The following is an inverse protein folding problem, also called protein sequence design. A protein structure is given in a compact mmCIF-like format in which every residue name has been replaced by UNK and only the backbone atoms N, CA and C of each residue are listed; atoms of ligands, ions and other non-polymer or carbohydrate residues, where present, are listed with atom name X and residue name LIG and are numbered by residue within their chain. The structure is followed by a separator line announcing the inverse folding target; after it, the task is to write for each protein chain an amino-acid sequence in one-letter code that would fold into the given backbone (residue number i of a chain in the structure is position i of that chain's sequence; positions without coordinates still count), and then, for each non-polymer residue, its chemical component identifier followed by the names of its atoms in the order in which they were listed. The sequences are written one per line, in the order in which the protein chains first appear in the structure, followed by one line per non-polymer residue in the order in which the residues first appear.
data_IF_893262920315
#
_entry.id   IF_893262920315
#
_cell.length_a   1.000
_cell.length_b   1.000
_cell.length_c   1.000
_cell.angle_alpha   90.00
_cell.angle_beta   90.00
_cell.angle_gamma   90.00
#
_symmetry.space_group_name_H-M   'P 1'
#
loop_
_entity.id
_entity.type
_entity.pdbx_description
1 polymer ?
#
# COMPACT_ATOMS: atom_id res chain seq x y z
N UNK A 1 29.27 -18.92 -1.17
CA UNK A 1 28.96 -19.67 -0.20
C UNK A 1 27.25 -19.09 0.58
N UNK A 2 26.39 -18.31 -0.04
CA UNK A 2 25.53 -17.68 0.36
C UNK A 2 23.94 -17.88 0.07
N UNK A 3 23.99 -18.32 -1.27
CA UNK A 3 22.79 -18.73 -1.98
C UNK A 3 22.24 -19.87 -1.59
N UNK A 4 22.69 -21.19 -1.39
CA UNK A 4 21.85 -22.43 -0.87
C UNK A 4 21.49 -22.41 0.47
N UNK A 5 22.00 -21.69 1.87
CA UNK A 5 21.44 -21.23 3.25
C UNK A 5 19.97 -20.83 3.08
N UNK A 6 19.90 -19.69 2.16
CA UNK A 6 18.43 -19.51 2.06
C UNK A 6 17.47 -20.24 1.30
N UNK A 7 18.34 -21.04 0.68
CA UNK A 7 17.10 -22.33 -0.16
C UNK A 7 16.35 -23.31 1.39
N UNK A 8 17.52 -23.14 1.92
CA UNK A 8 16.92 -24.71 3.13
C UNK A 8 16.18 -24.18 4.32
N UNK A 9 16.05 -22.65 4.78
CA UNK A 9 15.57 -22.54 5.90
C UNK A 9 14.20 -22.30 4.95
N UNK A 10 14.01 -21.94 3.44
CA UNK A 10 12.40 -21.77 3.05
C UNK A 10 11.89 -23.20 3.14
N UNK A 11 12.22 -24.20 2.65
CA UNK A 11 11.96 -25.96 2.80
C UNK A 11 11.00 -25.97 4.35
N UNK A 12 11.40 -25.50 5.38
CA UNK A 12 10.74 -25.53 6.23
C UNK A 12 9.38 -25.37 7.10
N UNK A 13 9.24 -24.33 6.13
CA UNK A 13 7.93 -23.65 6.81
C UNK A 13 6.92 -23.78 5.15
N UNK A 14 6.71 -25.10 4.54
CA UNK A 14 5.50 -24.96 3.68
C UNK A 14 4.20 -25.51 3.83
N UNK A 15 3.85 -25.25 5.05
CA UNK A 15 2.77 -25.19 5.19
C UNK A 15 1.77 -24.10 6.20
N UNK A 16 2.31 -22.93 5.90
CA UNK A 16 1.73 -21.74 6.21
C UNK A 16 1.58 -20.82 4.71
N UNK A 17 0.41 -19.92 5.13
CA UNK A 17 -0.17 -19.04 3.96
C UNK A 17 1.02 -17.92 3.55
N UNK A 18 1.20 -17.69 2.24
CA UNK A 18 1.63 -16.71 1.53
C UNK A 18 2.37 -15.57 2.34
N UNK A 19 0.90 -15.15 3.28
CA UNK A 19 1.16 -13.84 4.41
C UNK A 19 1.34 -14.17 5.58
N UNK A 20 1.96 -15.97 6.39
CA UNK A 20 1.97 -15.58 7.61
C UNK A 20 3.51 -15.22 7.82
N UNK A 21 3.76 -14.66 8.86
CA UNK A 21 4.87 -14.02 9.28
C UNK A 21 6.25 -15.36 9.49
N UNK A 22 5.73 -16.58 9.65
CA UNK A 22 6.75 -17.95 9.68
C UNK A 22 7.60 -18.06 8.48
N UNK A 23 7.10 -17.55 7.60
CA UNK A 23 7.87 -17.40 6.27
C UNK A 23 9.10 -16.15 6.38
N UNK A 24 8.46 -15.16 7.07
CA UNK A 24 9.78 -14.06 7.09
C UNK A 24 11.05 -14.70 8.73
N UNK A 25 10.02 -14.78 9.39
CA UNK A 25 11.06 -14.99 10.59
C UNK A 25 12.60 -15.81 10.47
N UNK A 26 13.38 -15.13 11.54
CA UNK A 26 14.97 -16.35 11.58
C UNK A 26 14.45 -17.11 12.73
N UNK A 27 15.33 -18.52 12.77
CA UNK A 27 15.15 -19.21 13.74
C UNK A 27 16.39 -19.42 14.10
N UNK A 28 17.43 -18.58 13.04
CA UNK A 28 19.16 -18.52 14.11
C UNK A 28 18.89 -17.36 14.80
N UNK A 29 18.99 -17.32 16.16
CA UNK A 29 19.21 -15.94 17.23
C UNK A 29 19.73 -16.42 18.64
N UNK A 30 20.11 -15.97 19.12
CA UNK A 30 21.00 -15.77 20.65
C UNK A 30 20.03 -15.92 21.56
N UNK A 31 20.03 -16.62 22.59
CA UNK A 31 19.23 -16.46 23.59
C UNK A 31 20.37 -16.49 25.21
N UNK A 32 19.73 -15.62 25.71
CA UNK A 32 20.66 -15.52 27.61
C UNK A 32 19.78 -16.15 28.38
N UNK A 33 19.79 -16.59 29.51
CA UNK A 33 19.17 -17.38 30.78
C UNK A 33 19.19 -16.01 31.46
N UNK A 34 17.46 -15.91 32.51
CA UNK A 34 17.41 -14.90 32.93
C UNK A 34 18.36 -14.91 34.42
N UNK A 35 18.69 -15.43 34.55
CA UNK A 35 19.38 -15.87 36.01
C UNK A 35 21.03 -15.85 36.26
N UNK A 36 21.53 -15.78 33.96
CA UNK A 36 23.21 -15.66 34.51
C UNK A 36 23.26 -14.23 34.84
N UNK A 37 24.68 -13.80 35.46
CA UNK A 37 25.51 -12.53 35.80
C UNK A 37 25.41 -12.15 34.53
N UNK A 38 25.91 -10.70 34.59
CA UNK A 38 26.64 -9.88 33.03
C UNK A 38 27.78 -10.85 32.33
N UNK A 39 28.68 -10.97 33.75
CA UNK A 39 30.06 -12.30 32.92
C UNK A 39 29.57 -13.23 32.40
N UNK A 40 29.11 -13.75 32.99
CA UNK A 40 28.46 -15.23 32.35
C UNK A 40 27.55 -15.26 31.06
N UNK A 41 27.20 -14.21 30.92
CA UNK A 41 26.01 -13.85 29.85
C UNK A 41 27.17 -13.40 28.61
N UNK A 42 28.06 -12.48 28.98
CA UNK A 42 29.33 -12.39 27.97
C UNK A 42 29.49 -13.39 27.69
N UNK A 43 29.95 -13.83 28.21
CA UNK A 43 31.03 -15.51 27.66
C UNK A 43 29.85 -16.53 26.74
N UNK A 44 28.69 -16.34 27.55
CA UNK A 44 27.53 -17.34 26.33
C UNK A 44 27.12 -16.27 25.33
N UNK A 45 27.26 -15.25 25.35
CA UNK A 45 26.97 -14.51 24.12
C UNK A 45 28.30 -14.74 23.37
N UNK A 46 29.79 -14.96 23.23
CA UNK A 46 30.50 -14.97 22.56
C UNK A 46 30.64 -15.98 21.92
N UNK A 47 30.22 -17.20 22.87
CA UNK A 47 29.95 -18.81 22.64
C UNK A 47 29.39 -19.12 22.24
N UNK A 48 28.18 -17.93 21.05
CA UNK A 48 27.08 -18.15 20.34
C UNK A 48 27.44 -17.87 19.04
N UNK A 49 28.54 -16.52 18.95
CA UNK A 49 28.53 -15.58 17.66
C UNK A 49 28.94 -16.66 16.17
N UNK A 50 28.46 -17.18 15.55
CA UNK A 50 28.23 -18.38 14.34
C UNK A 50 28.44 -17.45 12.98
N UNK A 51 28.36 -15.93 13.05
CA UNK A 51 28.53 -15.24 12.36
C UNK A 51 29.17 -13.68 12.76
N UNK A 52 29.80 -13.50 11.16
CA UNK A 52 30.66 -11.82 11.65
C UNK A 52 29.87 -10.81 11.70
N UNK A 53 28.05 -11.23 11.83
CA UNK A 53 27.29 -10.04 12.03
C UNK A 53 26.83 -10.26 13.48
N UNK A 54 27.07 -9.38 14.17
CA UNK A 54 26.76 -9.04 15.63
C UNK A 54 25.67 -8.59 15.85
N UNK A 55 24.63 -9.58 16.46
CA UNK A 55 22.63 -8.66 16.61
C UNK A 55 22.94 -7.24 17.49
N UNK A 56 22.48 -6.64 17.53
CA UNK A 56 22.03 -5.64 18.60
C UNK A 56 21.41 -5.86 19.53
N UNK A 57 20.45 -7.21 19.49
CA UNK A 57 19.71 -7.03 20.65
C UNK A 57 19.70 -8.59 21.15
N UNK A 58 19.97 -9.37 21.77
CA UNK A 58 19.55 -10.92 22.18
C UNK A 58 18.67 -11.17 23.16
N UNK A 59 17.65 -12.13 22.69
CA UNK A 59 16.81 -12.72 24.09
C UNK A 59 16.99 -13.09 25.06
N UNK A 60 16.18 -12.85 26.50
CA UNK A 60 16.34 -13.41 27.81
C UNK A 60 15.13 -14.20 27.78
N UNK A 61 15.35 -15.44 28.33
CA UNK A 61 14.41 -16.21 28.41
C UNK A 61 14.69 -17.14 30.09
N UNK A 62 13.40 -17.46 30.18
CA UNK A 62 13.64 -18.36 31.41
C UNK A 62 13.02 -20.02 31.08
N UNK A 63 13.73 -20.72 30.34
CA UNK A 63 14.13 -21.89 29.77
C UNK A 63 13.99 -21.78 28.29
N UNK A 64 12.79 -22.05 27.94
CA UNK A 64 12.16 -21.73 26.98
C UNK A 64 11.36 -20.43 26.37
N UNK A 65 10.82 -20.02 27.93
CA UNK A 65 9.66 -19.13 27.83
C UNK A 65 10.46 -17.39 27.43
N UNK A 66 9.95 -16.55 26.99
CA UNK A 66 10.81 -15.65 26.48
C UNK A 66 10.07 -14.50 28.10
N UNK A 67 11.10 -13.46 28.61
CA UNK A 67 11.29 -12.74 29.40
C UNK A 67 11.39 -11.22 29.13
N UNK A 68 11.86 -11.11 27.82
CA UNK A 68 12.64 -10.05 27.73
C UNK A 68 13.76 -10.15 26.07
N UNK A 69 14.15 -8.78 25.87
CA UNK A 69 15.48 -8.60 25.25
C UNK A 69 16.39 -7.71 26.04
N UNK A 70 17.47 -8.10 26.21
CA UNK A 70 18.48 -7.38 25.98
C UNK A 70 19.85 -6.28 25.27
N UNK A 71 19.98 -5.33 24.97
CA UNK A 71 20.98 -4.77 24.27
C UNK A 71 22.36 -5.37 23.99
N UNK A 72 22.85 -5.41 22.93
CA UNK A 72 24.58 -6.27 23.34
C UNK A 72 25.43 -4.94 23.82
N UNK A 73 24.83 -3.57 23.12
CA UNK A 73 25.68 -2.90 23.87
C UNK A 73 25.86 -2.03 25.43
N UNK A 74 24.37 -2.43 25.66
CA UNK A 74 24.08 -2.12 27.24
C UNK A 74 24.79 -3.48 28.05
N UNK A 75 24.56 -4.74 27.38
CA UNK A 75 25.42 -5.90 28.20
C UNK A 75 26.90 -5.91 27.87
N UNK A 76 27.47 -4.97 27.04
CA UNK A 76 28.98 -5.09 26.99
C UNK A 76 29.84 -3.68 27.95
N UNK A 77 28.75 -2.83 27.85
CA UNK A 77 28.87 -1.37 28.38
C UNK A 77 28.82 -1.64 30.09
N UNK A 78 28.28 -2.39 30.64
CA UNK A 78 27.52 -2.65 32.14
C UNK A 78 28.80 -2.72 32.82
N UNK A 79 29.70 -2.21 34.01
CA UNK A 79 30.07 -2.35 34.88
C UNK A 79 30.13 -3.61 36.32
N UNK A 80 28.92 -3.18 36.72
CA UNK A 80 28.84 -4.77 37.18
C UNK A 80 28.55 -5.99 36.84
N UNK A 81 29.76 -6.73 36.62
CA UNK A 81 29.94 -8.03 36.04
C UNK A 81 28.84 -8.87 36.81
N UNK A 82 29.20 -8.84 37.86
CA UNK A 82 28.14 -9.59 39.29
C UNK A 82 26.91 -9.89 38.64
N UNK A 83 26.21 -8.69 38.74
CA UNK A 83 24.77 -8.13 38.07
C UNK A 83 24.03 -9.51 37.55
N UNK A 84 22.71 -9.27 38.02
CA UNK A 84 22.14 -10.59 36.59
C UNK A 84 21.43 -9.90 35.60
N UNK A 85 21.83 -10.04 34.76
CA UNK A 85 21.02 -9.76 33.08
C UNK A 85 19.46 -9.45 33.51
N UNK A 86 18.75 -9.87 34.23
CA UNK A 86 17.63 -9.68 34.53
C UNK A 86 16.97 -8.55 34.98
N UNK A 87 18.13 -7.30 35.22
CA UNK A 87 17.83 -6.30 35.60
C UNK A 87 18.34 -4.99 34.35
N UNK A 88 19.00 -5.64 33.17
CA UNK A 88 19.12 -5.07 32.60
C UNK A 88 18.47 -5.15 31.29
N UNK A 89 17.16 -6.40 31.16
CA UNK A 89 16.37 -6.42 30.40
C UNK A 89 15.49 -5.64 29.93
N UNK A 90 14.93 -5.66 28.68
CA UNK A 90 13.58 -4.94 28.41
C UNK A 90 12.36 -5.86 28.75
N UNK A 91 11.48 -5.53 29.50
CA UNK A 91 10.41 -7.15 29.58
C UNK A 91 9.29 -6.59 28.56
N UNK A 92 9.27 -5.10 28.13
CA UNK A 92 8.00 -4.69 27.31
C UNK A 92 8.03 -5.24 25.92
N UNK A 93 8.14 -5.95 25.49
CA UNK A 93 8.35 -6.33 23.62
C UNK A 93 6.77 -6.77 23.20
N UNK A 94 6.78 -6.05 22.13
CA UNK A 94 5.79 -6.49 21.19
C UNK A 94 6.15 -7.95 21.00
N UNK A 95 4.96 -8.89 20.76
CA UNK A 95 4.86 -10.36 20.53
C UNK A 95 4.05 -10.58 18.84
N UNK A 96 4.68 -11.34 18.64
CA UNK A 96 3.56 -11.96 17.16
C UNK A 96 3.65 -13.20 17.16
N UNK A 97 2.91 -13.82 16.66
CA UNK A 97 2.49 -15.63 16.37
C UNK A 97 3.21 -15.69 15.00
N UNK A 98 3.62 -17.14 14.43
CA UNK A 98 4.09 -17.59 13.37
C UNK A 98 2.74 -17.48 12.15
N UNK A 99 1.40 -17.73 12.57
CA UNK A 99 0.60 -17.54 12.34
C UNK A 99 -0.19 -16.06 11.71
N UNK A 100 0.38 -14.94 12.22
CA UNK A 100 -0.05 -13.98 12.12
C UNK A 100 -0.10 -12.88 10.87
N UNK A 101 -0.86 -12.64 10.22
CA UNK A 101 -0.62 -12.01 8.62
C UNK A 101 0.28 -10.65 8.36
N UNK A 102 1.08 -10.65 7.88
CA UNK A 102 1.99 -10.12 6.95
C UNK A 102 1.55 -8.45 7.51
N UNK A 103 0.48 -7.44 6.85
CA UNK A 103 -0.07 -6.52 6.72
C UNK A 103 -0.41 -5.94 8.09
N UNK A 104 -1.01 -6.63 9.54
CA UNK A 104 -1.23 -6.59 10.90
C UNK A 104 -0.16 -5.85 11.08
N UNK A 105 0.73 -6.90 11.57
CA UNK A 105 2.51 -7.15 12.09
C UNK A 105 3.34 -6.06 10.93
N UNK A 106 2.85 -5.13 10.01
CA UNK A 106 3.42 -4.21 9.28
C UNK A 106 3.43 -2.72 10.51
N UNK A 107 1.69 -3.16 10.37
CA UNK A 107 0.79 -1.79 10.65
C UNK A 107 1.82 -1.52 12.01
N UNK A 108 1.68 -2.55 12.82
CA UNK A 108 2.67 -2.59 14.42
C UNK A 108 3.79 -2.01 14.40
N UNK A 109 4.55 -2.66 13.69
CA UNK A 109 5.97 -2.11 13.34
C UNK A 109 6.20 -0.84 13.38
N UNK A 110 5.28 -0.16 12.55
CA UNK A 110 5.71 0.92 11.71
C UNK A 110 4.92 2.08 13.10
N UNK A 111 4.50 1.80 13.54
CA UNK A 111 3.15 2.85 14.80
C UNK A 111 4.30 2.32 16.21
N UNK A 112 5.19 1.50 16.37
CA UNK A 112 5.90 2.01 17.27
C UNK A 112 7.43 1.79 17.17
N UNK A 113 7.81 1.81 15.96
CA UNK A 113 9.18 1.93 15.44
C UNK A 113 10.22 0.80 15.79
N UNK A 114 9.87 -0.18 15.69
CA UNK A 114 10.54 -1.30 16.40
C UNK A 114 11.27 -2.31 14.97
N UNK A 115 12.88 -2.44 15.40
CA UNK A 115 13.73 -3.26 15.25
C UNK A 115 13.97 -4.47 15.44
N UNK A 116 13.25 -4.91 16.47
CA UNK A 116 13.24 -6.70 17.23
C UNK A 116 11.59 -6.77 17.68
N UNK A 117 11.20 -7.44 16.74
CA UNK A 117 10.18 -8.67 17.15
C UNK A 117 10.07 -9.85 17.51
N UNK A 118 9.69 -10.50 19.04
CA UNK A 118 10.19 -12.11 18.72
C UNK A 118 8.59 -12.48 18.34
N UNK A 119 8.91 -13.83 17.65
CA UNK A 119 7.66 -14.80 17.35
C UNK A 119 7.59 -15.50 18.55
N UNK A 120 6.46 -15.45 18.77
CA UNK A 120 6.09 -16.70 19.93
C UNK A 120 5.12 -18.14 19.48
N UNK A 121 5.55 -19.23 19.56
CA UNK A 121 4.07 -20.54 19.94
C UNK A 121 4.16 -21.07 20.74
N UNK A 122 2.70 -21.08 21.26
CA UNK A 122 2.41 -21.71 22.55
C UNK A 122 3.29 -21.43 23.45
N UNK A 123 3.53 -20.14 23.83
CA UNK A 123 4.09 -19.84 24.90
C UNK A 123 5.79 -19.50 24.80
N UNK A 124 6.45 -20.54 23.36
CA UNK A 124 7.86 -20.53 23.49
C UNK A 124 8.74 -19.95 22.25
N UNK A 125 9.25 -19.02 22.56
CA UNK A 125 10.32 -18.50 20.81
C UNK A 125 10.60 -19.31 20.56
N UNK A 126 9.69 -18.97 19.10
CA UNK A 126 10.08 -19.99 17.86
C UNK A 126 11.22 -19.52 17.03
N UNK A 127 11.42 -18.03 16.75
CA UNK A 127 11.83 -17.42 15.42
C UNK A 127 11.91 -15.86 16.05
N UNK A 128 12.10 -15.06 15.41
CA UNK A 128 12.19 -12.96 15.22
C UNK A 128 12.46 -13.09 14.28
N UNK A 129 11.60 -11.33 14.22
CA UNK A 129 12.16 -10.47 13.27
C UNK A 129 13.23 -9.74 13.88
N UNK A 130 14.26 -9.65 13.03
CA UNK A 130 15.16 -8.23 13.22
C UNK A 130 15.18 -7.13 12.19
N UNK A 131 15.88 -6.70 12.30
CA UNK A 131 16.26 -5.33 11.06
C UNK A 131 16.09 -5.87 9.55
N UNK A 132 16.63 -6.84 9.43
CA UNK A 132 17.27 -7.38 8.01
C UNK A 132 15.48 -8.02 7.89
N UNK A 133 14.95 -9.14 8.85
CA UNK A 133 13.75 -9.81 8.02
C UNK A 133 12.84 -8.34 8.26
N UNK A 134 13.01 -7.26 8.90
CA UNK A 134 11.96 -6.75 8.77
C UNK A 134 11.97 -5.45 7.48
N UNK A 135 13.02 -5.46 7.29
CA UNK A 135 13.52 -4.58 6.21
C UNK A 135 13.00 -5.31 4.62
N UNK A 136 13.15 -6.45 4.80
CA UNK A 136 12.48 -7.50 3.55
C UNK A 136 11.16 -7.44 3.85
N UNK A 137 10.37 -7.77 4.95
CA UNK A 137 9.10 -7.71 5.01
C UNK A 137 8.29 -6.49 4.61
N UNK A 138 9.25 -5.58 5.07
CA UNK A 138 8.23 -4.13 4.27
C UNK A 138 8.62 -3.71 2.93
N UNK A 139 9.50 -4.42 2.37
CA UNK A 139 9.82 -4.24 0.80
C UNK A 139 9.17 -5.20 0.12
N UNK A 140 8.50 -6.61 0.48
CA UNK A 140 8.04 -7.53 -0.27
C UNK A 140 6.19 -6.89 0.35
N UNK A 141 6.06 -5.76 0.96
CA UNK A 141 4.62 -5.05 1.00
C UNK A 141 4.86 -4.35 0.17
N UNK A 142 5.44 -2.98 0.19
CA UNK A 142 5.94 -1.82 -0.61
C UNK A 142 5.91 -2.26 -2.24
N UNK A 143 6.18 -3.75 -2.03
CA UNK A 143 5.79 -4.05 -3.60
C UNK A 143 4.76 -4.44 -4.30
N UNK A 144 4.07 -5.38 -3.51
CA UNK A 144 2.55 -5.92 -3.09
C UNK A 144 1.49 -4.94 -3.87
N UNK A 145 1.85 -3.68 -2.57
CA UNK A 145 1.01 -2.42 -2.27
C UNK A 145 1.18 -1.91 -4.38
N UNK A 146 2.51 -1.95 -4.90
CA UNK A 146 2.63 -1.49 -5.97
C UNK A 146 1.90 -2.29 -7.27
N UNK A 147 2.29 -3.27 -6.86
CA UNK A 147 1.56 -4.41 -8.06
C UNK A 147 -0.08 -4.41 -8.28
N UNK A 148 -0.71 -4.30 -6.66
CA UNK A 148 -2.06 -4.17 -6.92
C UNK A 148 -2.62 -3.20 -7.34
N UNK A 149 -2.05 -1.97 -6.89
CA UNK A 149 -2.48 -0.45 -7.54
C UNK A 149 -2.01 -0.57 -9.16
N UNK A 150 -1.24 -0.80 -10.03
CA UNK A 150 -1.10 -1.67 -11.30
C UNK A 150 -2.08 -2.22 -11.60
N UNK A 151 -2.64 -3.01 -11.19
CA UNK A 151 -4.16 -3.83 -11.34
C UNK A 151 -3.08 -5.00 -11.93
N UNK A 152 -2.43 -5.77 -11.13
CA UNK A 152 -1.40 -6.91 -10.75
C UNK A 152 -1.50 -8.06 -9.88
N UNK A 153 -2.03 -8.73 -10.08
CA UNK A 153 -1.98 -9.79 -8.71
C UNK A 153 -0.31 -10.47 -8.51
N UNK A 154 -0.09 -10.01 -7.07
CA UNK A 154 1.16 -10.12 -6.41
C UNK A 154 1.91 -11.31 -7.30
N UNK A 155 3.19 -10.57 -7.37
CA UNK A 155 4.13 -11.61 -8.10
C UNK A 155 5.44 -12.54 -7.21
N UNK A 156 5.38 -13.64 -6.80
CA UNK A 156 5.89 -14.39 -5.60
C UNK A 156 7.35 -14.70 -6.20
N UNK A 157 8.11 -14.21 -7.38
CA UNK A 157 9.34 -14.53 -8.36
C UNK A 157 9.70 -13.07 -8.77
N UNK A 158 10.89 -12.82 -9.00
CA UNK A 158 11.68 -12.09 -9.75
C UNK A 158 10.97 -11.86 -11.17
N UNK A 159 10.80 -10.29 -11.60
CA UNK A 159 10.11 -10.36 -12.60
C UNK A 159 10.46 -11.30 -14.09
N UNK A 160 12.31 -11.42 -14.14
CA UNK A 160 12.87 -12.10 -15.12
C UNK A 160 12.87 -13.30 -14.95
N UNK A 161 12.15 -13.87 -13.82
CA UNK A 161 11.93 -15.53 -13.22
C UNK A 161 10.54 -15.62 -13.42
N UNK A 162 9.85 -14.95 -13.53
CA UNK A 162 8.52 -15.15 -13.88
C UNK A 162 8.09 -15.84 -15.52
N UNK A 163 7.47 -17.12 -16.13
CA UNK A 163 6.70 -17.36 -17.21
C UNK A 163 5.92 -16.11 -17.67
N UNK A 164 6.16 -16.16 -19.23
CA UNK A 164 4.53 -14.99 -19.33
C UNK A 164 3.44 -15.81 -19.62
N UNK A 165 3.18 -16.67 -19.61
CA UNK A 165 1.87 -17.68 -18.87
C UNK A 165 1.39 -17.41 -17.40
N UNK A 166 2.30 -17.26 -16.74
CA UNK A 166 2.17 -16.88 -15.50
C UNK A 166 1.39 -15.48 -15.02
N UNK A 167 2.37 -14.77 -16.06
CA UNK A 167 2.36 -13.26 -15.77
C UNK A 167 0.72 -12.72 -16.48
N UNK A 168 0.14 -13.40 -17.82
CA UNK A 168 -1.11 -13.96 -18.38
C UNK A 168 -2.65 -13.94 -17.42
N UNK A 169 -2.03 -15.12 -16.39
CA UNK A 169 -2.73 -15.29 -15.83
C UNK A 169 -3.43 -14.26 -14.63
N UNK A 170 -2.19 -13.96 -13.91
CA UNK A 170 -2.43 -13.04 -12.95
C UNK A 170 -2.51 -11.45 -13.33
N UNK A 171 -2.82 -11.15 -14.84
CA UNK A 171 -3.03 -9.84 -15.43
C UNK A 171 -4.30 -9.78 -15.52
N UNK A 172 -4.68 -11.06 -16.62
CA UNK A 172 -6.10 -11.49 -17.17
C UNK A 172 -7.33 -10.79 -16.64
N UNK A 173 -7.09 -11.77 -15.17
CA UNK A 173 -8.01 -11.79 -14.32
C UNK A 173 -8.37 -10.15 -14.29
N UNK A 174 -7.89 -9.33 -13.85
CA UNK A 174 -8.26 -7.85 -13.55
C UNK A 174 -8.74 -7.15 -14.71
N UNK A 175 -7.64 -7.42 -15.57
CA UNK A 175 -8.26 -6.68 -17.39
C UNK A 175 -9.46 -7.02 -17.77
N UNK A 176 -9.63 -8.24 -17.57
CA UNK A 176 -11.63 -8.65 -18.01
C UNK A 176 -12.74 -8.56 -16.83
N UNK A 177 -12.47 -8.31 -16.11
CA UNK A 177 -13.20 -7.02 -14.76
C UNK A 177 -12.74 -5.63 -15.17
N UNK A 178 -11.63 -5.26 -15.61
CA UNK A 178 -11.58 -3.79 -15.93
C UNK A 178 -12.26 -3.68 -17.37
N UNK A 179 -12.61 -4.79 -18.03
CA UNK A 179 -13.02 -4.37 -19.37
C UNK A 179 -14.93 -4.64 -19.45
N UNK A 180 -15.11 -4.83 -18.48
CA UNK A 180 -16.80 -5.02 -17.98
C UNK A 180 -16.96 -4.15 -17.39
N UNK A 181 -16.64 -3.71 -16.60
CA UNK A 181 -16.56 -2.28 -15.94
C UNK A 181 -16.65 -1.14 -17.14
N UNK A 182 -15.59 -1.44 -18.25
CA UNK A 182 -15.73 -0.59 -19.04
C UNK A 182 -16.60 -0.33 -20.15
N UNK A 183 -17.55 -1.42 -20.14
CA UNK A 183 -18.80 -1.73 -21.00
C UNK A 183 -19.94 -0.34 -20.56
N UNK A 184 -19.96 -0.30 -19.37
CA UNK A 184 -20.67 1.08 -18.84
C UNK A 184 -20.20 2.01 -19.27
N UNK A 185 -19.28 2.97 -19.32
CA UNK A 185 -18.51 4.01 -20.01
C UNK A 185 -18.94 3.82 -21.57
N UNK A 186 -19.07 2.65 -22.37
CA UNK A 186 -19.88 2.29 -23.72
C UNK A 186 -21.67 2.84 -23.67
N UNK A 187 -21.97 2.04 -22.75
CA UNK A 187 -23.43 2.22 -22.22
C UNK A 187 -23.76 3.72 -21.97
N UNK A 188 -22.91 4.30 -21.08
CA UNK A 188 -23.40 5.71 -21.13
C UNK A 188 -23.43 6.85 -22.72
N UNK A 189 -22.42 6.34 -23.68
CA UNK A 189 -22.25 6.95 -25.03
C UNK A 189 -22.95 6.99 -25.37
N UNK A 190 -23.39 5.36 -25.65
CA UNK A 190 -25.15 4.98 -26.26
C UNK A 190 -26.40 6.12 -25.59
N UNK A 191 -26.32 5.83 -24.46
CA UNK A 191 -27.67 6.61 -24.12
C UNK A 191 -27.67 8.45 -24.28
N UNK A 192 -26.22 8.91 -24.55
CA UNK A 192 -25.88 10.24 -24.95
C UNK A 192 -26.35 10.19 -26.53
N UNK A 193 -26.47 9.29 -27.15
CA UNK A 193 -25.99 9.67 -28.65
C UNK A 193 -26.60 10.32 -29.50
N UNK A 194 -27.87 10.82 -29.34
CA UNK A 194 -28.89 12.40 -29.52
C UNK A 194 -27.93 14.00 -29.17
N UNK A 195 -27.65 13.70 -28.43
CA UNK A 195 -26.45 14.71 -28.13
C UNK A 195 -25.43 14.83 -28.49
N UNK A 196 -24.38 13.70 -29.07
CA UNK A 196 -23.57 13.86 -29.76
C UNK A 196 -23.87 14.38 -30.95
N UNK A 197 -24.97 13.42 -31.73
CA UNK A 197 -25.50 13.63 -33.20
C UNK A 197 -25.68 15.40 -33.58
N UNK A 198 -26.22 16.39 -32.28
CA UNK A 198 -26.49 17.40 -32.14
C UNK A 198 -25.02 18.15 -32.25
N UNK A 199 -24.33 18.17 -31.93
CA UNK A 199 -23.67 19.02 -32.00
C UNK A 199 -21.77 17.73 -31.72
N UNK A 200 -21.65 17.23 -33.05
CA UNK A 200 -20.12 16.56 -33.29
C UNK A 200 -19.25 17.06 -32.71
N UNK A 201 -18.92 18.00 -32.38
CA UNK A 201 -17.74 18.72 -31.52
C UNK A 201 -17.07 18.50 -30.51
N UNK A 202 -18.59 18.03 -29.71
CA UNK A 202 -18.45 17.17 -28.48
C UNK A 202 -17.53 15.99 -28.26
N UNK A 203 -17.40 15.65 -29.16
CA UNK A 203 -16.71 13.74 -29.29
C UNK A 203 -15.31 14.29 -29.76
N UNK A 204 -14.73 15.39 -29.98
CA UNK A 204 -13.26 15.82 -29.81
C UNK A 204 -12.57 15.79 -28.81
N UNK A 205 -13.72 16.17 -27.45
CA UNK A 205 -13.56 16.83 -26.47
C UNK A 205 -12.88 15.16 -25.36
N UNK A 206 -13.68 14.22 -25.49
CA UNK A 206 -14.53 13.21 -24.86
C UNK A 206 -13.07 12.39 -24.58
N UNK A 207 -11.74 12.24 -25.18
CA UNK A 207 -10.47 11.60 -24.78
C UNK A 207 -9.74 12.91 -23.60
N UNK A 208 -10.06 14.09 -24.08
CA UNK A 208 -9.47 15.33 -23.11
C UNK A 208 -10.18 15.10 -21.78
N UNK A 209 -11.38 14.78 -21.44
CA UNK A 209 -12.45 14.94 -20.14
C UNK A 209 -11.90 13.88 -19.62
N UNK A 210 -12.37 12.46 -20.26
CA UNK A 210 -11.47 11.23 -19.30
C UNK A 210 -10.43 11.47 -19.27
N UNK A 211 -9.16 11.59 -19.79
CA UNK A 211 -8.04 11.20 -19.27
C UNK A 211 -7.41 12.06 -18.32
N UNK A 212 -8.34 13.53 -18.36
CA UNK A 212 -8.53 14.68 -17.31
C UNK A 212 -8.39 13.75 -15.98
N UNK A 213 -9.87 13.27 -15.67
CA UNK A 213 -10.44 12.65 -14.63
C UNK A 213 -9.83 11.89 -13.90
N UNK A 214 -9.29 10.48 -15.21
CA UNK A 214 -8.56 9.62 -14.66
C UNK A 214 -7.51 9.70 -13.87
N UNK A 215 -6.68 10.71 -14.80
CA UNK A 215 -5.32 11.12 -14.21
C UNK A 215 -5.31 11.93 -12.75
N UNK A 216 -6.47 12.58 -12.32
CA UNK A 216 -6.72 13.59 -11.23
C UNK A 216 -6.70 12.23 -10.13
N UNK A 217 -7.46 11.62 -10.63
CA UNK A 217 -8.31 10.49 -9.37
C UNK A 217 -7.03 9.56 -9.52
N UNK A 218 -6.35 9.04 -10.12
CA UNK A 218 -4.91 8.12 -10.21
C UNK A 218 -3.87 8.66 -9.07
N UNK A 219 -3.67 10.20 -9.30
CA UNK A 219 -2.72 10.70 -8.51
C UNK A 219 -3.35 10.49 -6.93
N UNK A 220 -4.40 11.29 -6.65
CA UNK A 220 -4.91 11.61 -5.51
C UNK A 220 -5.00 9.96 -4.72
N UNK A 221 -5.35 8.71 -4.93
CA UNK A 221 -5.66 7.42 -4.82
C UNK A 221 -4.22 6.69 -4.76
N UNK A 222 -2.90 7.08 -5.42
CA UNK A 222 -1.91 6.68 -5.10
C UNK A 222 -0.96 6.90 -4.30
N UNK A 223 -1.35 8.34 -3.60
CA UNK A 223 -0.97 9.21 -3.06
C UNK A 223 -1.47 8.99 -1.14
N UNK A 224 -2.44 8.91 -1.41
CA UNK A 224 -3.67 8.72 -0.55
C UNK A 224 -3.25 7.36 0.28
N UNK A 225 -3.43 6.35 -0.69
CA UNK A 225 -3.00 4.74 -0.23
C UNK A 225 -1.79 4.45 0.43
N UNK A 226 -0.42 5.51 -0.62
CA UNK A 226 0.82 5.78 0.63
C UNK A 226 0.73 5.66 1.39
N UNK A 227 -0.16 7.22 2.25
CA UNK A 227 0.35 7.43 3.40
C UNK A 227 -0.82 7.20 4.03
N UNK A 228 -1.78 5.96 3.87
CA UNK A 228 -2.48 5.33 4.82
C UNK A 228 -1.61 3.71 4.38
N UNK A 229 -0.93 3.55 4.34
CA UNK A 229 -0.07 2.14 4.63
C UNK A 229 1.17 3.15 5.49
N UNK A 230 1.66 3.82 5.45
CA UNK A 230 2.36 4.97 6.35
C UNK A 230 2.00 5.22 7.77
N UNK A 231 0.76 5.01 7.54
CA UNK A 231 -0.27 5.15 9.49
C UNK A 231 -0.31 6.78 9.38
N UNK A 232 0.28 7.75 8.19
CA UNK A 232 -0.10 9.16 8.39
C UNK A 232 -1.12 9.50 7.91
N UNK A 233 -2.04 8.77 7.45
CA UNK A 233 -3.65 8.63 7.20
C UNK A 233 -4.48 8.00 7.92
N UNK A 234 -4.91 8.72 9.00
CA UNK A 234 -6.19 7.52 9.73
C UNK A 234 -7.54 7.75 9.41
N UNK A 235 -8.28 6.73 9.68
CA UNK A 235 -9.96 6.54 9.28
C UNK A 235 -10.53 7.79 9.76
N UNK A 236 -10.29 8.34 11.13
CA UNK A 236 -10.72 9.43 11.65
C UNK A 236 -10.15 11.03 11.17
N UNK A 237 -9.06 10.93 9.95
CA UNK A 237 -8.86 12.08 9.79
C UNK A 237 -9.60 11.90 7.77
N UNK A 238 -10.80 11.50 7.56
CA UNK A 238 -11.20 11.45 6.08
C UNK A 238 -12.14 12.86 6.13
N UNK A 239 -12.36 13.33 6.77
CA UNK A 239 -13.10 14.98 6.77
C UNK A 239 -11.86 15.99 6.15
N UNK A 240 -10.93 15.49 7.03
CA UNK A 240 -9.79 16.66 7.31
C UNK A 240 -8.92 16.15 5.11
N UNK A 241 -8.82 15.35 4.93
CA UNK A 241 -8.49 14.71 3.61
C UNK A 241 -9.16 14.78 2.47
N UNK A 242 -10.40 14.60 2.70
CA UNK A 242 -11.58 15.37 1.59
C UNK A 242 -11.77 16.77 1.43
N UNK A 243 -11.54 17.57 2.76
CA UNK A 243 -11.60 18.94 2.15
C UNK A 243 -10.19 19.52 1.50
N UNK A 244 -8.65 18.58 2.36
CA UNK A 244 -7.86 19.05 1.36
C UNK A 244 -7.67 19.00 -0.13
N UNK A 245 -8.25 17.14 -0.07
CA UNK A 245 -7.98 17.32 -1.69
C UNK A 245 -9.13 18.09 -2.43
N UNK A 246 -10.52 18.14 -1.72
CA UNK A 246 -10.76 19.23 -3.03
C UNK A 246 -10.34 20.08 -3.13
N UNK A 247 -9.84 21.33 -1.98
CA UNK A 247 -9.22 22.24 -1.96
C UNK A 247 -8.03 22.69 -3.22
N UNK A 248 -7.20 21.44 -2.74
CA UNK A 248 -6.19 21.29 -4.03
C UNK A 248 -6.79 21.33 -5.26
N UNK A 249 -7.94 20.24 -5.82
CA UNK A 249 -8.35 19.79 -6.96
C UNK A 249 -9.51 21.13 -7.25
N UNK A 250 -9.84 21.99 -6.74
CA UNK A 250 -10.52 23.13 -6.89
C UNK A 250 -9.18 24.23 -7.77
N UNK A 251 -7.75 24.23 -7.13
CA UNK A 251 -6.88 25.19 -8.22
C UNK A 251 -6.49 24.24 -8.93
N UNK A 252 -6.51 22.94 -8.93
CA UNK A 252 -6.19 22.02 -10.65
C UNK A 252 -7.55 22.12 -10.85
N UNK A 253 -8.29 22.58 -10.72
CA UNK A 253 -9.65 22.91 -11.96
C UNK A 253 -9.78 23.79 -12.69
N UNK A 254 -8.91 25.19 -11.90
CA UNK A 254 -9.47 26.14 -12.34
C UNK A 254 -8.18 25.86 -13.47
N UNK A 255 -7.07 25.93 -12.97
CA UNK A 255 -5.82 25.87 -14.04
C UNK A 255 -6.53 24.60 -15.63
N UNK A 256 -7.02 23.66 -15.40
CA UNK A 256 -7.21 23.18 -16.37
C UNK A 256 -8.59 23.82 -17.26
N UNK A 257 -9.24 24.08 -16.33
CA UNK A 257 -10.80 24.69 -16.69
C UNK A 257 -10.14 25.62 -18.13
N UNK A 258 -9.09 26.80 -17.80
CA UNK A 258 -8.56 27.88 -18.31
C UNK A 258 -8.01 27.24 -19.15
N UNK A 259 -6.78 25.71 -19.09
CA UNK A 259 -6.51 25.55 -20.81
C UNK A 259 -7.54 24.61 -21.14
N UNK A 260 -8.40 24.06 -20.69
CA UNK A 260 -9.39 23.73 -21.71
C UNK A 260 -10.25 24.73 -22.75
N UNK A 261 -10.31 25.76 -22.12
CA UNK A 261 -10.97 26.72 -23.40
C UNK A 261 -9.81 27.37 -23.76
N UNK A 262 -8.49 27.83 -23.37
CA UNK A 262 -7.73 28.19 -24.79
C UNK A 262 -7.62 27.10 -25.72
N UNK A 263 -7.51 25.64 -25.35
CA UNK A 263 -7.73 24.40 -26.20
C UNK A 263 -9.07 24.70 -27.16
N UNK A 264 -10.13 24.59 -26.34
CA UNK A 264 -11.76 24.73 -27.63
C UNK A 264 -11.62 26.53 -28.15
N UNK A 265 -10.61 27.47 -27.88
CA UNK A 265 -10.93 28.65 -28.53
C UNK A 265 -9.77 28.38 -29.53
N UNK A 266 -8.67 28.10 -29.35
CA UNK A 266 -7.71 27.50 -30.72
C UNK A 266 -8.44 26.92 -31.90
N UNK A 267 -9.16 25.86 -31.38
CA UNK A 267 -9.77 25.09 -32.48
C UNK A 267 -10.59 25.63 -33.41
N UNK A 268 -11.18 27.02 -32.51
CA UNK A 268 -12.27 27.91 -33.43
C UNK A 268 -13.98 27.57 -33.49
N UNK A 269 -13.65 26.41 -32.13
CA UNK A 269 -15.39 25.77 -31.84
C UNK A 269 -15.70 26.95 -31.07
N UNK A 270 -17.37 27.24 -31.14
CA UNK A 270 -18.18 28.06 -30.84
C UNK A 270 -18.11 28.50 -29.32
N UNK A 271 -18.29 29.45 -28.58
CA UNK A 271 -18.42 29.64 -26.78
C UNK A 271 -19.02 29.21 -26.27
N UNK A 272 -20.43 28.65 -26.83
CA UNK A 272 -21.31 26.84 -26.31
C UNK A 272 -20.22 25.91 -25.96
N UNK A 273 -19.43 25.46 -26.88
CA UNK A 273 -18.71 24.18 -26.71
C UNK A 273 -17.67 24.23 -26.00
N UNK A 274 -17.28 25.91 -25.80
CA UNK A 274 -15.75 25.84 -25.15
C UNK A 274 -16.37 26.35 -23.92
N UNK A 275 -17.31 26.76 -23.49
CA UNK A 275 -18.29 26.96 -21.87
C UNK A 275 -18.37 25.39 -21.48
N UNK A 276 -19.07 24.47 -22.23
CA UNK A 276 -19.41 23.41 -22.03
C UNK A 276 -17.76 22.39 -21.32
N UNK A 277 -17.09 22.31 -22.36
CA UNK A 277 -15.82 22.01 -21.68
C UNK A 277 -14.95 22.77 -20.43
N UNK A 278 -14.52 23.52 -20.45
CA UNK A 278 -14.17 24.44 -19.61
C UNK A 278 -14.85 23.98 -18.37
N UNK A 279 -16.18 24.00 -17.98
CA UNK A 279 -16.79 23.70 -16.38
C UNK A 279 -16.95 22.47 -16.29
N UNK A 280 -16.91 21.58 -17.73
CA UNK A 280 -17.24 20.02 -17.57
C UNK A 280 -15.65 19.48 -16.86
N UNK A 281 -13.99 20.20 -17.17
CA UNK A 281 -12.92 20.03 -16.89
C UNK A 281 -13.00 20.47 -15.17
N UNK A 282 -13.94 21.48 -14.85
CA UNK A 282 -13.88 21.89 -13.44
C UNK A 282 -14.50 20.79 -12.72
N UNK A 283 -15.55 20.69 -13.20
CA UNK A 283 -16.82 19.48 -12.16
C UNK A 283 -15.87 18.20 -12.34
N UNK A 284 -15.34 17.63 -13.31
CA UNK A 284 -14.93 15.90 -13.13
C UNK A 284 -13.48 16.43 -12.68
N UNK A 285 -12.52 17.10 -12.48
CA UNK A 285 -11.35 16.93 -11.56
C UNK A 285 -11.64 17.58 -9.98
N UNK A 286 -12.77 17.96 -9.64
CA UNK A 286 -13.53 18.40 -8.50
C UNK A 286 -14.28 16.83 -8.09
N UNK A 287 -15.32 16.36 -8.89
CA UNK A 287 -15.83 14.56 -8.59
C UNK A 287 -14.83 13.65 -8.47
N UNK A 288 -13.60 13.40 -9.19
CA UNK A 288 -12.75 12.65 -9.17
C UNK A 288 -11.51 12.97 -7.88
N UNK A 289 -11.61 14.13 -7.67
CA UNK A 289 -11.38 14.20 -5.86
C UNK A 289 -11.86 13.96 -4.59
N UNK A 290 -13.40 13.73 -4.97
CA UNK A 290 -14.23 13.64 -4.13
C UNK A 290 -13.95 11.96 -4.21
N UNK A 291 -14.14 11.44 -5.31
CA UNK A 291 -14.21 9.91 -5.53
C UNK A 291 -13.25 9.16 -5.04
N UNK A 292 -12.01 9.92 -5.16
CA UNK A 292 -10.81 9.01 -5.10
C UNK A 292 -10.22 9.26 -4.16
N UNK A 293 -10.34 10.07 -2.87
CA UNK A 293 -10.43 10.58 -1.78
C UNK A 293 -11.43 9.52 -0.75
N UNK A 294 -12.28 9.08 -0.89
CA UNK A 294 -13.48 8.37 -0.48
C UNK A 294 -13.08 7.26 -0.33
N UNK A 295 -13.05 6.32 -1.66
CA UNK A 295 -13.13 4.77 -2.13
C UNK A 295 -12.23 4.19 -1.28
N UNK A 296 -10.56 4.34 -1.19
CA UNK A 296 -10.11 3.88 -0.31
C UNK A 296 -9.94 3.83 1.12
N UNK A 297 -10.43 5.19 1.75
CA UNK A 297 -10.86 5.06 2.89
C UNK A 297 -11.84 3.95 3.22
N UNK A 298 -13.32 4.07 2.48
CA UNK A 298 -14.04 3.17 3.05
C UNK A 298 -13.66 1.93 2.94
N UNK A 299 -12.74 1.66 1.39
CA UNK A 299 -12.39 -0.02 1.66
C UNK A 299 -11.77 -0.15 3.16
N UNK A 300 -10.47 0.59 3.43
CA UNK A 300 -9.85 0.18 4.68
C UNK A 300 -11.13 0.32 6.00
N UNK A 301 -12.44 0.90 6.29
CA UNK A 301 -12.99 0.97 6.79
C UNK A 301 -13.87 -0.58 7.18
N UNK A 302 -14.39 -0.97 6.33
CA UNK A 302 -14.73 -2.55 5.98
C UNK A 302 -13.96 -3.52 5.99
N UNK A 303 -12.41 -3.49 6.01
CA UNK A 303 -11.55 -4.45 6.54
C UNK A 303 -10.87 -4.76 5.04
N UNK A 304 -11.11 -4.19 4.13
CA UNK A 304 -10.42 -4.55 2.90
C UNK A 304 -9.73 -3.49 2.06
N UNK A 305 -8.07 -4.45 1.74
CA UNK A 305 -6.92 -3.47 1.80
C UNK A 305 -7.18 -2.44 0.47
N UNK A 306 -6.65 -0.99 0.76
CA UNK A 306 -6.78 0.67 0.08
C UNK A 306 -6.57 -0.01 -1.18
N UNK A 307 -5.31 -1.01 -1.52
CA UNK A 307 -3.96 -0.86 -2.03
C UNK A 307 -4.55 -1.21 -3.29
N UNK A 308 -5.73 -2.40 -3.56
CA UNK A 308 -6.70 -3.00 -4.04
C UNK A 308 -7.40 -2.39 -5.26
N UNK A 309 -7.73 -0.54 -4.73
CA UNK A 309 -8.34 0.29 -5.66
C UNK A 309 -6.92 0.81 -6.65
N UNK A 310 -7.04 -0.04 -7.54
CA UNK A 310 -5.93 0.14 -8.34
C UNK A 310 -6.54 1.27 -9.30
N UNK A 311 -5.36 1.84 -10.10
CA UNK A 311 -4.95 3.07 -10.82
C UNK A 311 -6.71 3.35 -12.08
N UNK A 312 -5.96 2.10 -12.33
CA UNK A 312 -6.88 1.50 -14.04
C UNK A 312 -9.03 1.72 -13.20
N UNK A 313 -8.87 1.05 -11.91
CA UNK A 313 -10.20 1.16 -11.58
C UNK A 313 -10.93 2.72 -11.34
N UNK A 314 -9.74 2.93 -10.95
CA UNK A 314 -10.55 4.64 -10.31
C UNK A 314 -10.57 5.28 -11.96
N UNK A 315 -9.73 5.31 -12.58
CA UNK A 315 -9.54 5.69 -14.00
C UNK A 315 -11.17 5.57 -14.85
N UNK A 316 -11.62 4.08 -14.38
CA UNK A 316 -12.55 3.78 -15.40
C UNK A 316 -13.80 3.64 -14.82
N UNK A 317 -14.00 4.15 -13.52
CA UNK A 317 -15.63 4.72 -12.88
C UNK A 317 -15.71 6.18 -12.44
N UNK A 318 -14.07 6.88 -13.04
CA UNK A 318 -14.54 8.11 -13.32
C UNK A 318 -14.55 8.63 -14.80
N UNK A 319 -14.72 7.78 -15.49
CA UNK A 319 -14.26 7.64 -17.31
C UNK A 319 -15.95 7.99 -16.99
N UNK A 320 -16.86 7.08 -16.89
CA UNK A 320 -18.07 6.39 -17.01
C UNK A 320 -19.01 7.77 -16.17
N UNK A 321 -18.67 8.28 -15.21
CA UNK A 321 -19.23 9.20 -14.30
C UNK A 321 -19.14 10.73 -15.21
N UNK A 322 -17.91 10.72 -15.21
CA UNK A 322 -17.51 11.84 -16.06
C UNK A 322 -18.04 12.33 -17.29
N UNK A 323 -18.47 11.62 -17.97
CA UNK A 323 -19.29 11.30 -19.50
C UNK A 323 -20.68 11.80 -18.95
N UNK A 324 -20.88 11.37 -17.91
CA UNK A 324 -22.29 11.61 -17.14
C UNK A 324 -22.45 12.92 -17.36
N UNK A 325 -21.65 13.52 -16.76
CA UNK A 325 -21.49 14.93 -15.74
C UNK A 325 -21.46 15.76 -17.49
N UNK A 326 -20.28 15.60 -18.05
CA UNK A 326 -20.07 16.41 -19.20
C UNK A 326 -21.39 16.26 -20.14
N UNK A 327 -22.11 15.01 -20.38
CA UNK A 327 -23.38 15.07 -21.20
C UNK A 327 -24.59 15.94 -20.77
N UNK A 328 -24.70 16.09 -19.15
CA UNK A 328 -25.76 16.57 -18.30
C UNK A 328 -25.31 18.18 -18.65
N UNK A 329 -23.64 18.27 -18.64
CA UNK A 329 -23.60 20.20 -18.81
C UNK A 329 -23.84 20.07 -20.07
N UNK A 330 -23.97 19.42 -21.42
CA UNK A 330 -23.98 19.81 -22.61
C UNK A 330 -25.63 19.99 -22.66
N UNK A 331 -26.71 19.06 -22.38
CA UNK A 331 -27.82 18.70 -22.60
C UNK A 331 -28.51 20.49 -22.29
N UNK A 332 -27.58 20.71 -20.75
CA UNK A 332 -28.50 22.03 -20.16
C UNK A 332 -27.93 23.75 -20.81
N UNK A 333 -26.90 23.20 -21.81
CA UNK A 333 -26.18 24.41 -22.79
C UNK A 333 -26.83 24.53 -23.81
N UNK A 334 -26.95 23.56 -24.36
CA UNK A 334 -27.75 22.97 -26.32
C UNK A 334 -28.95 23.16 -26.11
N UNK A 335 -29.70 23.25 -24.91
CA UNK A 335 -31.46 23.04 -24.91
C UNK A 335 -31.70 21.32 -25.14
N UNK A 336 -30.90 20.49 -24.89
CA UNK A 336 -31.43 18.96 -25.54
C UNK A 336 -31.70 18.41 -24.05
N UNK A 337 -33.24 17.93 -24.65
CA UNK A 337 -34.10 17.42 -23.71
C UNK A 337 -33.76 15.95 -23.18
#
# INVERSE_FOLDING_TARGET
MSSIQLCAAHQATSGFDGDAIAQYMRTDFITLQEHLSVHEAREHFISQLTSDDIPGQVFVVAGKKLRGSLSVKKLLQEEDVGQSIRYLMDSCLFRVKPDDERPQVIAELTERGLDLVPVIDKGKLVGCLMEKEIAHLLEDDVTEDAQLQGATLPLEKPYLDISPWTLWKKRSVWLLLLFVAEAYTSSVLQHFEEALESAIALAFFIPLLIGTGGNSGTQITSTLVRSMALGEVRLRDMGRVIRKEVSTSFLIALTLGLAGCLRAWMMGIGIEITLIVSLTLVCITLWSAIVSSVIPMVLKRIGIDPAVVSAPFIATLIDGTGLIIYFKIAQYFLGLN
#
